data_IF_766223375832
#
_entry.id   IF_766223375832
#
_cell.length_a   1.000
_cell.length_b   1.000
_cell.length_c   1.000
_cell.angle_alpha   90.00
_cell.angle_beta   90.00
_cell.angle_gamma   90.00
#
_symmetry.space_group_name_H-M   'P 1'
#
loop_
_entity.id
_entity.type
_entity.pdbx_description
1 polymer ?
#
# COMPACT_ATOMS: atom_id res chain seq x y z
N UNK A 1 11.78 -2.98 2.95
CA UNK A 1 11.20 -2.25 1.71
C UNK A 1 9.49 -2.61 1.60
N UNK A 2 9.00 -1.69 1.26
CA UNK A 2 6.98 -2.69 0.84
C UNK A 2 7.18 -2.74 0.08
N UNK A 3 6.24 -3.72 -0.26
CA UNK A 3 6.14 -4.70 -0.99
C UNK A 3 4.58 -4.17 -1.88
N UNK A 4 4.17 -2.68 -1.72
CA UNK A 4 2.56 -2.64 -1.79
C UNK A 4 2.98 -2.76 -3.33
N UNK A 5 3.38 -2.57 -4.25
CA UNK A 5 3.70 -2.02 -5.61
C UNK A 5 3.47 -3.94 -6.28
N UNK A 6 4.28 -4.62 -5.78
CA UNK A 6 4.02 -5.85 -5.97
C UNK A 6 2.38 -6.27 -5.59
N UNK A 7 1.87 -6.40 -4.77
CA UNK A 7 0.66 -6.41 -4.51
C UNK A 7 -0.36 -5.86 -5.24
N UNK A 8 -0.31 -4.50 -5.37
CA UNK A 8 -1.21 -3.73 -6.24
C UNK A 8 -1.09 -4.35 -7.93
N UNK A 9 0.09 -4.53 -8.55
CA UNK A 9 0.40 -5.28 -9.76
C UNK A 9 -0.26 -6.96 -9.95
N UNK A 10 0.13 -7.82 -8.81
CA UNK A 10 -0.69 -8.77 -8.73
C UNK A 10 -2.30 -8.72 -8.76
N UNK A 11 -2.65 -8.37 -8.02
CA UNK A 11 -4.45 -7.61 -7.68
C UNK A 11 -5.02 -6.77 -8.84
N UNK A 12 -3.93 -6.06 -10.11
CA UNK A 12 -4.28 -5.25 -10.94
C UNK A 12 -4.85 -4.25 -10.85
N UNK A 13 -4.99 -3.93 -9.53
CA UNK A 13 -5.09 -2.77 -9.18
C UNK A 13 -4.49 -1.04 -9.36
N UNK A 14 -5.02 -0.15 -10.03
CA UNK A 14 -4.47 1.16 -10.24
C UNK A 14 -4.08 1.90 -8.83
N UNK A 15 -2.81 3.04 -8.91
CA UNK A 15 -2.65 3.72 -7.76
C UNK A 15 -3.76 4.37 -7.16
N UNK A 16 -4.31 5.09 -8.33
CA UNK A 16 -5.64 5.56 -7.74
C UNK A 16 -6.88 4.73 -7.07
N UNK A 17 -7.33 3.59 -7.68
CA UNK A 17 -8.06 2.78 -6.68
C UNK A 17 -7.65 2.46 -5.82
N UNK A 18 -5.84 2.09 -5.06
CA UNK A 18 -5.89 1.70 -4.03
C UNK A 18 -5.79 2.59 -3.12
N UNK A 19 -5.18 4.04 -3.32
CA UNK A 19 -5.05 5.34 -2.71
C UNK A 19 -6.82 5.85 -2.39
N UNK A 20 -7.46 5.59 -3.18
CA UNK A 20 -8.88 5.91 -2.75
C UNK A 20 -9.53 4.98 -1.62
N UNK A 21 -9.20 3.82 -1.12
CA UNK A 21 -9.62 2.60 -0.80
C UNK A 21 -9.08 2.62 0.49
N UNK A 22 -7.60 3.22 0.80
CA UNK A 22 -7.55 3.00 1.92
C UNK A 22 -6.90 4.79 2.52
N UNK A 23 -7.94 5.75 1.89
CA UNK A 23 -7.86 6.94 2.18
C UNK A 23 -6.83 7.95 2.28
N UNK A 24 -6.45 7.81 1.00
CA UNK A 24 -4.51 8.53 1.07
C UNK A 24 -4.73 9.44 0.10
N UNK A 25 -3.90 10.20 -0.77
CA UNK A 25 -3.46 10.49 -1.81
C UNK A 25 -2.80 9.74 -2.50
N UNK A 26 -3.26 9.43 -3.86
CA UNK A 26 -2.22 8.68 -5.03
C UNK A 26 -0.88 9.05 -4.83
N UNK A 27 -0.94 10.40 -4.45
CA UNK A 27 1.14 10.89 -4.74
C UNK A 27 1.51 10.13 -3.13
N UNK A 28 1.08 9.84 -2.23
CA UNK A 28 1.67 9.51 -1.17
C UNK A 28 1.26 7.99 -1.19
N UNK A 29 0.38 7.02 -1.69
CA UNK A 29 0.83 6.04 -2.20
C UNK A 29 1.81 5.75 -3.22
N UNK A 30 2.38 6.56 -4.14
CA UNK A 30 3.29 6.23 -4.80
C UNK A 30 4.61 6.57 -4.35
N UNK A 31 4.41 7.61 -3.21
CA UNK A 31 5.67 7.70 -2.36
C UNK A 31 6.02 6.43 -1.63
N UNK A 32 5.37 5.81 -1.24
CA UNK A 32 5.50 4.60 -0.25
C UNK A 32 5.84 3.52 -1.31
N UNK A 33 5.54 3.09 -2.45
CA UNK A 33 6.06 2.69 -3.61
C UNK A 33 7.28 2.78 -4.18
N UNK A 34 7.75 3.45 -4.06
CA UNK A 34 9.04 3.93 -4.57
C UNK A 34 9.88 4.45 -3.18
N UNK A 35 9.71 3.99 -1.80
CA UNK A 35 10.39 4.09 -0.66
C UNK A 35 10.58 5.61 -0.76
N UNK A 36 10.09 6.71 -0.76
CA UNK A 36 10.35 8.27 -0.65
C UNK A 36 9.58 8.09 0.86
N UNK A 37 8.79 7.47 0.99
CA UNK A 37 8.12 7.82 2.48
C UNK A 37 8.16 6.15 2.95
N UNK A 38 8.46 6.35 4.30
CA UNK A 38 8.95 5.35 5.11
C UNK A 38 8.33 4.67 6.42
N UNK A 39 7.65 5.90 6.57
CA UNK A 39 6.83 5.63 7.90
C UNK A 39 5.10 6.41 8.06
N UNK A 40 4.64 4.75 6.83
CA UNK A 40 2.90 5.12 6.84
C UNK A 40 2.53 4.98 8.45
N UNK A 41 1.27 5.01 8.62
CA UNK A 41 0.83 4.85 9.51
C UNK A 41 0.49 3.40 9.75
N UNK A 42 0.49 2.71 10.97
CA UNK A 42 -0.14 1.20 11.37
C UNK A 42 -1.68 1.13 10.57
N UNK A 43 -2.05 1.89 10.99
CA UNK A 43 -3.95 2.38 10.25
C UNK A 43 -3.96 1.88 8.92
N UNK A 44 -2.99 2.56 8.27
CA UNK A 44 -2.69 3.01 6.93
C UNK A 44 -2.58 1.10 6.45
N UNK A 45 -1.21 0.69 6.72
CA UNK A 45 -0.91 -0.56 7.02
C UNK A 45 -2.05 -1.36 6.86
N UNK A 46 -2.92 -1.62 8.16
CA UNK A 46 -3.86 -2.57 8.18
C UNK A 46 -4.65 -2.77 7.21
N UNK A 47 -5.24 -1.24 6.54
CA UNK A 47 -6.06 -1.20 5.46
C UNK A 47 -5.54 -1.59 4.07
N UNK A 48 -4.43 -1.40 4.11
CA UNK A 48 -4.00 -1.89 2.60
C UNK A 48 -3.70 -3.68 2.93
N UNK A 49 -3.19 -4.24 3.97
CA UNK A 49 -3.28 -5.87 4.45
C UNK A 49 -4.55 -5.95 4.41
N UNK A 50 -5.97 -5.42 4.98
CA UNK A 50 -7.33 -6.19 4.78
C UNK A 50 -7.49 -5.94 3.11
N UNK A 51 -7.53 -4.51 2.37
CA UNK A 51 -7.47 -4.97 1.13
C UNK A 51 -7.16 -5.69 0.65
N UNK A 52 -5.73 -6.62 0.46
CA UNK A 52 -5.18 -7.86 -0.21
C UNK A 52 -5.69 -9.02 0.48
N UNK A 53 -6.02 -9.11 1.09
CA UNK A 53 -5.87 -10.82 2.63
C UNK A 53 -5.10 -10.97 2.75
N UNK A 54 -4.40 -10.18 3.60
CA UNK A 54 -2.78 -10.72 3.53
C UNK A 54 -2.44 -10.12 4.90
N UNK A 55 -1.12 -10.35 5.28
CA UNK A 55 -1.02 -9.93 7.07
C UNK A 55 -0.12 -8.34 6.99
N UNK A 56 -0.28 -7.71 7.85
CA UNK A 56 0.73 -6.67 7.79
C UNK A 56 1.99 -6.98 7.75
N UNK A 57 2.71 -8.01 7.78
CA UNK A 57 4.07 -8.37 8.40
C UNK A 57 3.94 -8.85 6.39
N UNK A 58 3.20 -9.32 5.80
CA UNK A 58 3.52 -9.55 4.39
C UNK A 58 3.74 -8.26 3.66
N UNK A 59 3.66 -7.19 4.19
CA UNK A 59 3.77 -5.80 3.40
C UNK A 59 4.97 -5.13 3.64
N UNK A 60 5.95 -6.12 3.80
CA UNK A 60 7.47 -5.52 4.41
C UNK A 60 8.70 -6.44 3.94
N UNK A 61 9.20 -6.59 2.85
CA UNK A 61 10.84 -7.18 3.03
C UNK A 61 12.00 -6.56 3.42
#
# INVERSE_FOLDING_TARGET
MFTIRKLRIKYGVTQEKLAQKVGISRIYLSELENGRKKNPSTTLLEKIAKNFDVRVSELYE
#
